data_IF_997721743341
#
_entry.id   IF_997721743341
#
_cell.length_a   1.000
_cell.length_b   1.000
_cell.length_c   1.000
_cell.angle_alpha   90.00
_cell.angle_beta   90.00
_cell.angle_gamma   90.00
#
_symmetry.space_group_name_H-M   'P 1'
#
loop_
_entity.id
_entity.type
_entity.pdbx_description
1 polymer ?
#
# COMPACT_ATOMS: atom_id res chain seq x y z
N UNK A 1 -3.84 7.13 15.49
CA UNK A 1 -4.66 8.22 15.12
C UNK A 1 -5.09 8.85 17.11
N UNK A 2 -4.90 10.65 16.89
CA UNK A 2 -4.49 11.16 18.26
C UNK A 2 -6.07 12.42 18.06
N UNK A 3 -7.05 12.23 19.05
CA UNK A 3 -8.15 13.19 19.02
C UNK A 3 -8.90 13.00 17.42
N UNK A 4 -9.27 12.19 17.02
CA UNK A 4 -9.96 12.23 15.63
C UNK A 4 -9.34 12.59 14.54
N UNK A 5 -7.85 13.20 14.44
CA UNK A 5 -6.76 13.42 13.41
C UNK A 5 -5.68 12.52 13.43
N UNK A 6 -5.22 12.68 11.99
CA UNK A 6 -3.86 11.66 11.70
C UNK A 6 -2.55 12.26 12.89
N UNK A 7 -1.97 11.51 13.75
CA UNK A 7 -0.87 11.72 13.71
C UNK A 7 -0.22 10.88 13.33
N UNK A 8 1.05 11.34 12.52
CA UNK A 8 2.26 10.99 11.85
C UNK A 8 3.43 10.67 12.51
N UNK A 9 3.91 9.90 12.21
CA UNK A 9 5.49 10.04 13.21
C UNK A 9 6.69 11.96 13.15
N UNK A 10 6.22 12.43 12.55
CA UNK A 10 6.51 13.75 12.27
C UNK A 10 5.79 14.75 13.25
N UNK A 11 4.39 13.94 13.37
CA UNK A 11 3.56 14.75 14.99
C UNK A 11 4.11 14.28 16.32
N UNK A 12 3.75 13.45 16.12
CA UNK A 12 3.97 12.08 17.22
C UNK A 12 5.57 12.81 18.18
N UNK A 13 6.71 12.21 17.08
CA UNK A 13 8.29 12.41 16.95
C UNK A 13 9.09 13.48 17.23
N UNK A 14 9.04 14.53 16.00
CA UNK A 14 9.97 15.67 15.65
C UNK A 14 9.59 16.83 15.70
N UNK A 15 7.90 17.12 16.11
CA UNK A 15 7.45 18.21 16.08
C UNK A 15 7.42 18.98 17.86
N UNK A 16 7.14 17.99 18.52
CA UNK A 16 7.61 18.45 20.15
C UNK A 16 8.68 18.35 20.23
N UNK A 17 10.07 18.18 19.85
CA UNK A 17 10.86 18.26 20.40
C UNK A 17 12.01 19.28 18.90
N UNK A 18 11.42 19.64 18.23
CA UNK A 18 11.84 20.93 16.84
C UNK A 18 12.86 21.65 17.42
N UNK A 19 13.06 22.38 18.79
CA UNK A 19 13.21 23.45 19.49
C UNK A 19 14.39 22.82 19.98
N UNK A 20 14.84 21.65 20.43
CA UNK A 20 16.00 21.63 20.61
C UNK A 20 17.62 22.16 19.77
N UNK A 21 18.39 22.52 20.48
CA UNK A 21 19.77 23.00 19.28
C UNK A 21 20.21 22.06 19.28
N UNK A 22 20.22 20.60 19.51
CA UNK A 22 21.18 19.68 18.84
C UNK A 22 20.09 18.82 18.08
N UNK A 23 18.99 19.04 17.58
CA UNK A 23 18.34 18.63 16.26
C UNK A 23 18.15 19.64 15.45
N UNK A 24 19.03 19.40 14.03
CA UNK A 24 18.64 20.32 13.00
C UNK A 24 17.42 19.43 11.68
N UNK A 25 17.10 20.11 11.42
CA UNK A 25 15.85 19.04 10.30
C UNK A 25 15.85 20.66 9.04
N UNK A 26 16.62 19.88 8.18
CA UNK A 26 16.71 20.63 7.19
C UNK A 26 15.47 19.75 6.00
N UNK A 27 14.24 20.51 5.41
CA UNK A 27 13.33 20.31 4.65
C UNK A 27 13.80 20.37 2.92
N UNK A 28 13.25 19.98 2.40
CA UNK A 28 13.17 20.53 0.48
C UNK A 28 14.60 19.57 0.58
N UNK A 29 15.05 18.78 1.24
CA UNK A 29 16.83 18.45 1.14
C UNK A 29 16.83 16.94 0.54
N UNK A 30 16.98 16.70 -0.86
CA UNK A 30 17.26 15.80 -1.69
C UNK A 30 18.27 15.20 -1.65
N UNK A 31 18.57 13.84 -0.91
CA UNK A 31 19.68 13.29 -0.86
C UNK A 31 19.97 12.37 -2.24
N UNK A 32 21.11 12.84 -2.84
CA UNK A 32 21.70 12.58 -3.86
C UNK A 32 22.86 11.44 -4.01
N UNK A 33 23.85 11.24 -2.59
CA UNK A 33 24.49 9.83 -2.22
C UNK A 33 25.24 10.42 -1.20
N UNK A 34 25.50 9.30 -0.61
CA UNK A 34 26.48 8.96 0.91
C UNK A 34 27.69 9.02 0.11
N UNK A 35 28.52 9.68 0.72
CA UNK A 35 29.80 9.53 0.55
C UNK A 35 30.55 8.84 1.57
N UNK A 36 31.36 7.92 1.17
CA UNK A 36 32.31 6.83 1.49
C UNK A 36 33.61 6.75 1.09
N UNK A 37 34.38 6.59 2.06
CA UNK A 37 35.87 6.48 1.82
C UNK A 37 36.09 5.16 1.01
N UNK A 38 36.77 4.52 0.04
CA UNK A 38 36.64 3.62 -1.32
C UNK A 38 37.70 2.69 -0.20
N UNK A 39 38.69 3.04 0.74
CA UNK A 39 39.74 2.38 0.61
C UNK A 39 39.28 1.91 2.31
N UNK A 40 38.32 2.87 3.41
CA UNK A 40 38.07 2.32 4.54
C UNK A 40 36.91 1.32 4.57
N UNK A 41 36.27 1.92 3.28
CA UNK A 41 34.54 1.92 3.48
C UNK A 41 33.78 2.61 4.75
N UNK A 42 34.06 3.95 5.33
CA UNK A 42 33.50 4.48 6.20
C UNK A 42 32.68 5.64 5.33
N UNK A 43 31.32 5.42 5.85
CA UNK A 43 30.91 7.01 5.46
C UNK A 43 31.31 8.19 6.53
N UNK A 44 31.23 9.30 5.60
CA UNK A 44 31.63 10.54 6.30
C UNK A 44 31.07 11.21 6.07
N UNK A 45 29.78 11.27 5.43
CA UNK A 45 29.06 12.63 4.81
C UNK A 45 28.03 11.96 3.24
N UNK A 46 26.65 13.41 3.64
CA UNK A 46 26.03 13.22 2.49
C UNK A 46 26.16 13.90 1.48
N UNK A 47 25.78 13.75 0.24
CA UNK A 47 25.88 14.59 -0.69
C UNK A 47 23.92 15.18 -1.07
N UNK A 48 23.18 16.13 -1.00
CA UNK A 48 22.06 16.60 -1.15
C UNK A 48 22.08 17.60 -2.22
N UNK A 49 20.61 18.08 -2.79
CA UNK A 49 20.41 18.93 -3.35
C UNK A 49 18.99 19.87 -2.51
N UNK A 50 19.07 21.03 -2.34
CA UNK A 50 18.48 22.20 -1.58
C UNK A 50 18.43 23.51 -2.46
N UNK A 51 17.09 23.89 -3.01
CA UNK A 51 16.65 24.88 -3.77
C UNK A 51 17.68 25.17 -4.65
N UNK A 52 17.75 23.79 -5.69
CA UNK A 52 18.53 23.80 -6.80
C UNK A 52 19.60 23.80 -6.75
N UNK A 53 20.55 23.96 -5.47
CA UNK A 53 22.13 23.70 -5.13
C UNK A 53 22.07 22.37 -4.53
N UNK A 54 23.46 22.20 -4.96
CA UNK A 54 24.35 20.86 -4.15
C UNK A 54 24.71 21.29 -2.79
N UNK A 55 24.77 20.37 -2.05
CA UNK A 55 25.06 20.80 -0.75
C UNK A 55 26.13 19.34 0.12
N UNK A 56 26.87 19.51 0.54
CA UNK A 56 27.54 18.20 1.74
C UNK A 56 27.45 18.98 2.84
N UNK A 57 26.94 17.58 3.48
CA UNK A 57 27.33 17.52 5.27
C UNK A 57 28.25 16.59 5.75
N UNK A 58 29.32 16.88 6.09
CA UNK A 58 30.50 15.66 7.15
C UNK A 58 29.94 15.00 8.20
N UNK A 59 29.95 13.87 8.50
CA UNK A 59 29.42 13.36 9.62
C UNK A 59 30.31 12.45 10.39
N UNK A 60 30.83 12.78 11.58
CA UNK A 60 31.73 12.59 12.92
C UNK A 60 31.63 11.43 13.13
N UNK A 61 30.40 10.36 13.13
CA UNK A 61 30.18 9.26 13.37
C UNK A 61 29.89 8.42 12.82
N UNK A 62 28.56 8.83 12.21
CA UNK A 62 27.83 7.62 11.23
C UNK A 62 26.46 8.31 10.52
N UNK A 63 26.58 7.82 9.41
CA UNK A 63 25.14 8.03 8.53
C UNK A 63 24.48 6.89 8.62
N UNK A 64 22.83 7.44 9.17
CA UNK A 64 21.67 6.48 9.52
C UNK A 64 20.68 6.97 8.26
N UNK A 65 20.42 5.76 6.96
CA UNK A 65 19.81 6.02 5.93
C UNK A 65 18.04 5.35 6.21
N UNK A 66 16.90 6.41 6.52
CA UNK A 66 16.04 5.91 6.19
C UNK A 66 14.99 6.63 5.23
N UNK A 67 15.46 6.47 4.56
CA UNK A 67 14.59 7.10 2.94
C UNK A 67 13.50 6.06 2.18
N UNK A 68 12.95 4.88 3.49
CA UNK A 68 11.97 3.84 3.09
C UNK A 68 12.45 3.07 1.88
N UNK A 69 11.69 1.39 1.93
CA UNK A 69 12.24 0.54 1.18
C UNK A 69 12.04 1.02 -0.48
N UNK A 70 11.82 2.25 -0.79
CA UNK A 70 12.34 2.39 -2.34
C UNK A 70 13.47 3.52 -2.72
N UNK A 71 13.70 3.96 -1.88
CA UNK A 71 14.46 5.38 -2.22
C UNK A 71 15.82 4.92 -1.28
N UNK A 72 15.91 4.23 -0.33
CA UNK A 72 17.34 3.52 0.57
C UNK A 72 17.84 2.72 -0.54
N UNK A 73 17.56 1.99 -1.40
CA UNK A 73 18.29 0.89 -2.28
C UNK A 73 19.16 2.00 -2.74
N UNK A 74 18.09 3.09 -3.75
CA UNK A 74 18.26 3.70 -4.69
C UNK A 74 20.07 4.82 -4.05
N UNK A 75 19.92 5.68 -3.03
CA UNK A 75 20.81 6.34 -2.88
C UNK A 75 21.91 5.38 -2.27
N UNK A 76 21.66 3.81 -2.10
CA UNK A 76 23.29 3.21 -2.16
C UNK A 76 23.79 2.74 -3.09
N UNK A 77 22.63 2.39 -4.16
CA UNK A 77 23.54 2.22 -5.53
C UNK A 77 23.89 3.38 -6.05
N UNK A 78 23.72 4.53 -5.85
CA UNK A 78 24.17 5.30 -6.79
C UNK A 78 25.25 5.81 -5.68
N UNK A 79 25.57 5.53 -4.55
CA UNK A 79 26.69 5.73 -3.64
C UNK A 79 27.49 4.62 -4.33
N UNK A 80 27.53 3.51 -4.94
CA UNK A 80 28.41 2.60 -5.54
C UNK A 80 28.42 1.44 -4.67
N UNK A 81 27.18 1.23 -3.66
CA UNK A 81 26.55 -0.24 -2.85
C UNK A 81 25.58 -0.50 -3.79
N UNK A 82 25.72 -2.18 -4.38
CA UNK A 82 24.83 -2.89 -4.67
C UNK A 82 25.23 -3.37 -5.68
N UNK A 83 24.28 -4.14 -6.51
CA UNK A 83 24.72 -5.36 -7.64
C UNK A 83 25.59 -4.65 -8.23
N UNK A 84 27.16 -5.49 -8.41
CA UNK A 84 28.03 -5.25 -9.42
C UNK A 84 27.43 -5.11 -10.89
N UNK A 85 27.12 -6.26 -11.59
CA UNK A 85 26.41 -5.88 -12.90
C UNK A 85 25.44 -4.91 -13.10
N UNK A 86 24.74 -4.73 -12.13
CA UNK A 86 23.94 -3.10 -12.39
C UNK A 86 24.56 -2.11 -12.28
N UNK A 87 25.15 -1.81 -11.57
CA UNK A 87 26.13 -0.53 -11.65
C UNK A 87 27.19 -0.49 -12.40
N UNK A 88 27.93 -1.85 -13.34
CA UNK A 88 29.01 -1.38 -13.89
C UNK A 88 28.19 -1.04 -15.01
N UNK A 89 26.78 -1.63 -15.80
CA UNK A 89 26.15 -0.76 -16.64
C UNK A 89 25.63 0.28 -16.78
N UNK A 90 25.71 0.71 -15.48
CA UNK A 90 25.24 2.25 -15.34
C UNK A 90 26.51 3.42 -15.37
N UNK A 91 27.66 2.29 -14.95
CA UNK A 91 28.80 3.24 -15.18
C UNK A 91 29.17 3.66 -13.54
N UNK A 92 28.69 3.31 -12.83
CA UNK A 92 28.92 3.73 -11.81
C UNK A 92 30.41 2.74 -10.68
N UNK A 93 30.77 3.83 -10.09
CA UNK A 93 31.84 2.59 -9.49
C UNK A 93 31.55 1.74 -8.36
N UNK A 94 32.04 0.58 -7.92
CA UNK A 94 31.24 -0.45 -7.15
C UNK A 94 32.28 -0.47 -6.47
N UNK A 95 31.66 0.37 -5.03
CA UNK A 95 33.15 0.30 -3.74
C UNK A 95 32.45 -1.30 -2.83
N UNK A 96 31.01 -1.42 -3.15
CA UNK A 96 30.79 -2.48 -2.67
C UNK A 96 29.52 -3.52 -3.12
N UNK A 97 29.99 -4.96 -3.49
CA UNK A 97 28.92 -5.79 -4.60
C UNK A 97 27.65 -6.39 -3.06
N UNK A 98 26.39 -5.94 -2.95
CA UNK A 98 25.91 -6.10 -2.55
C UNK A 98 24.33 -6.60 -3.08
N UNK A 99 23.08 -7.08 -2.33
CA UNK A 99 22.20 -7.55 -3.06
C UNK A 99 21.32 -6.00 -3.10
N UNK A 100 22.04 -5.20 -2.93
CA UNK A 100 20.87 -4.16 -2.67
C UNK A 100 19.63 -3.62 -3.73
N UNK A 101 18.35 -3.48 -2.85
CA UNK A 101 17.47 -3.23 -4.23
C UNK A 101 16.70 -4.86 -4.69
N UNK A 102 17.23 -5.86 -3.95
CA UNK A 102 16.45 -7.04 -4.15
C UNK A 102 15.57 -7.56 -2.85
N UNK A 103 14.86 -8.60 -3.02
CA UNK A 103 13.86 -9.08 -2.25
C UNK A 103 12.81 -8.27 -1.47
N UNK A 104 12.34 -7.12 -2.38
CA UNK A 104 11.01 -6.63 -2.27
C UNK A 104 9.94 -7.14 -2.10
N UNK A 105 9.27 -7.07 -1.38
CA UNK A 105 7.84 -7.35 -0.73
C UNK A 105 7.00 -6.26 -0.48
N UNK A 106 5.66 -6.58 -0.50
CA UNK A 106 4.36 -5.87 -0.54
C UNK A 106 3.72 -6.65 -0.32
N UNK A 107 2.68 -6.58 0.90
CA UNK A 107 1.37 -7.21 1.12
C UNK A 107 0.21 -6.86 -0.67
N UNK A 108 -0.15 -7.92 -0.98
CA UNK A 108 -1.30 -8.04 -2.16
C UNK A 108 -2.83 -8.32 -1.77
N UNK A 109 -3.61 -7.75 -2.06
CA UNK A 109 -4.88 -7.57 -1.31
C UNK A 109 -5.36 -8.06 -2.83
N UNK A 110 -6.77 -8.87 -3.01
CA UNK A 110 -7.67 -9.34 -3.56
C UNK A 110 -8.89 -7.66 -3.66
N UNK A 111 -8.66 -7.26 -4.14
CA UNK A 111 -9.98 -5.43 -4.60
C UNK A 111 -11.40 -6.29 -5.12
N UNK A 112 -11.96 -5.48 -5.07
CA UNK A 112 -13.43 -5.42 -5.29
C UNK A 112 -13.98 -6.79 -5.45
N UNK A 113 -14.16 -7.30 -3.80
CA UNK A 113 -15.33 -8.34 -3.44
C UNK A 113 -15.98 -7.85 -2.63
N UNK A 114 -17.03 -7.09 -3.38
CA UNK A 114 -18.50 -6.26 -2.97
C UNK A 114 -19.76 -6.89 -2.46
N UNK A 115 -20.34 -6.95 -1.95
CA UNK A 115 -21.77 -6.97 -1.02
C UNK A 115 -22.50 -6.01 -1.02
N UNK A 116 -23.70 -6.25 -1.53
CA UNK A 116 -24.79 -5.53 -1.50
C UNK A 116 -25.28 -5.62 -0.34
N UNK A 117 -26.38 -4.38 0.43
CA UNK A 117 -26.85 -4.63 1.65
C UNK A 117 -28.02 -3.79 1.40
N UNK A 118 -29.49 -4.05 1.87
CA UNK A 118 -30.46 -3.69 1.41
C UNK A 118 -30.49 -2.35 2.67
N UNK A 119 -30.14 -2.21 4.04
CA UNK A 119 -29.90 -0.99 4.94
C UNK A 119 -29.31 -0.11 4.85
N UNK A 120 -29.38 1.29 4.95
CA UNK A 120 -28.85 2.35 4.58
C UNK A 120 -27.14 2.50 5.55
N UNK A 121 -26.66 1.65 5.33
CA UNK A 121 -25.46 1.67 6.41
C UNK A 121 -24.49 1.72 6.45
N UNK A 122 -24.12 1.58 5.38
CA UNK A 122 -22.96 1.81 4.54
C UNK A 122 -22.16 3.59 4.47
N UNK A 123 -21.47 3.77 4.28
CA UNK A 123 -20.85 4.91 3.41
C UNK A 123 -20.40 5.06 2.27
N UNK A 124 -21.53 6.11 2.24
CA UNK A 124 -22.14 6.29 0.39
C UNK A 124 -22.07 7.90 0.40
N UNK A 125 -20.97 8.57 -0.08
CA UNK A 125 -20.38 9.96 -0.17
C UNK A 125 -21.64 11.04 -0.40
N UNK A 126 -22.54 10.59 -1.15
CA UNK A 126 -24.00 11.34 -0.83
C UNK A 126 -24.78 11.57 0.14
N UNK A 127 -24.72 10.20 1.52
CA UNK A 127 -25.06 11.00 2.59
C UNK A 127 -24.40 11.74 3.28
N UNK A 128 -23.06 11.88 3.09
CA UNK A 128 -22.68 13.19 3.41
C UNK A 128 -23.42 14.82 4.12
N UNK A 129 -23.57 14.94 5.33
CA UNK A 129 -23.93 15.89 5.75
C UNK A 129 -22.79 17.32 5.91
N UNK A 130 -21.94 17.19 5.13
CA UNK A 130 -20.70 18.45 4.87
C UNK A 130 -20.68 19.56 6.01
N UNK A 131 -21.12 20.21 6.35
CA UNK A 131 -21.45 20.93 7.55
C UNK A 131 -21.63 20.57 8.72
N UNK A 132 -22.60 19.86 9.27
CA UNK A 132 -22.81 19.76 10.22
C UNK A 132 -21.57 18.35 11.15
N UNK A 133 -21.25 17.42 9.60
CA UNK A 133 -20.53 17.03 10.29
C UNK A 133 -18.84 16.89 10.23
N UNK A 134 -18.86 18.17 9.36
CA UNK A 134 -17.23 19.00 9.85
C UNK A 134 -17.32 19.82 11.05
N UNK A 135 -18.56 20.48 11.59
CA UNK A 135 -18.72 21.01 13.05
C UNK A 135 -18.25 19.76 13.95
N UNK A 136 -19.26 18.59 13.90
CA UNK A 136 -18.73 17.96 14.81
C UNK A 136 -16.98 17.17 14.89
N UNK A 137 -16.36 17.05 13.84
CA UNK A 137 -14.90 17.02 13.67
C UNK A 137 -14.20 18.04 14.77
N UNK A 138 -14.29 19.32 14.12
CA UNK A 138 -13.60 20.49 14.64
C UNK A 138 -13.68 20.85 16.21
N UNK A 139 -14.88 20.59 16.36
CA UNK A 139 -15.23 21.30 17.64
C UNK A 139 -15.32 20.39 18.75
N UNK A 140 -15.45 18.91 18.73
CA UNK A 140 -16.04 17.52 19.15
C UNK A 140 -15.01 16.64 19.08
N UNK A 141 -14.02 16.87 18.02
CA UNK A 141 -13.25 15.86 17.55
C UNK A 141 -13.30 14.11 17.51
N UNK A 142 -14.93 14.79 16.91
CA UNK A 142 -16.09 13.25 16.91
C UNK A 142 -16.77 13.24 15.96
N UNK A 143 -17.29 12.27 15.08
CA UNK A 143 -18.13 12.19 13.95
C UNK A 143 -17.79 11.84 12.60
N UNK A 144 -18.29 11.12 11.46
CA UNK A 144 -18.23 10.45 10.69
C UNK A 144 -16.53 10.91 9.79
N UNK A 145 -16.14 12.03 10.10
CA UNK A 145 -14.69 12.58 9.28
C UNK A 145 -13.54 12.01 10.16
N UNK A 146 -13.85 11.36 11.25
CA UNK A 146 -13.04 11.04 12.54
C UNK A 146 -12.74 9.42 11.41
N UNK A 147 -13.23 8.78 11.07
CA UNK A 147 -13.21 7.72 9.94
C UNK A 147 -11.86 7.31 9.41
N UNK A 148 -11.20 5.89 9.21
CA UNK A 148 -10.52 6.29 8.32
C UNK A 148 -10.45 5.98 6.84
N UNK A 149 -11.90 6.36 6.63
CA UNK A 149 -12.28 6.59 4.91
C UNK A 149 -12.42 5.42 3.71
N UNK A 150 -12.04 4.20 4.53
CA UNK A 150 -11.86 2.68 3.91
C UNK A 150 -11.97 1.86 5.15
N UNK A 151 -11.11 1.14 5.75
CA UNK A 151 -10.55 0.08 6.78
C UNK A 151 -10.99 0.56 7.92
N UNK A 152 -12.17 -0.30 8.14
CA UNK A 152 -12.95 0.13 9.97
C UNK A 152 -12.89 -0.91 10.11
N UNK A 153 -12.59 -2.12 9.97
CA UNK A 153 -12.48 -3.73 10.92
C UNK A 153 -10.93 -4.41 9.79
N UNK A 154 -10.46 -5.09 10.87
CA UNK A 154 -9.28 -6.22 10.71
C UNK A 154 -9.33 -7.54 11.35
N UNK A 155 -9.14 -8.33 10.37
CA UNK A 155 -8.65 -10.10 10.95
C UNK A 155 -7.94 -10.36 10.80
N UNK A 156 -7.70 -11.47 10.73
CA UNK A 156 -6.24 -12.24 11.17
C UNK A 156 -6.95 -14.05 11.03
N UNK A 157 -6.40 -14.17 9.53
CA UNK A 157 -6.88 -15.68 9.72
C UNK A 157 -5.81 -16.73 9.40
N UNK A 158 -5.74 -18.49 9.50
CA UNK A 158 -4.62 -18.73 8.98
C UNK A 158 -6.03 -19.84 7.85
N UNK A 159 -5.09 -19.62 6.84
CA UNK A 159 -5.54 -20.97 5.73
C UNK A 159 -5.10 -22.16 6.24
N UNK A 160 -5.67 -23.02 5.69
CA UNK A 160 -5.39 -24.46 6.07
C UNK A 160 -3.71 -24.59 4.47
N UNK A 161 -3.55 -24.00 4.06
CA UNK A 161 -2.28 -23.42 3.51
C UNK A 161 -0.83 -22.81 4.30
N UNK A 162 -1.45 -22.20 5.29
CA UNK A 162 -0.50 -21.16 6.39
C UNK A 162 -0.03 -22.47 7.64
N UNK A 163 0.74 -21.45 8.40
CA UNK A 163 1.32 -21.96 9.05
C UNK A 163 0.30 -21.66 10.58
N UNK A 164 0.23 -22.94 11.12
CA UNK A 164 -0.62 -22.27 12.88
C UNK A 164 -0.19 -21.64 14.23
N UNK A 165 1.04 -20.93 13.45
CA UNK A 165 1.25 -20.47 14.57
C UNK A 165 1.13 -18.87 14.18
N UNK A 166 1.05 -18.30 12.69
CA UNK A 166 1.09 -17.01 12.45
C UNK A 166 0.00 -17.18 10.77
N UNK A 167 -0.72 -16.06 11.20
CA UNK A 167 -1.66 -15.62 10.43
C UNK A 167 -0.71 -15.55 8.49
N UNK A 168 -1.62 -15.79 7.66
CA UNK A 168 -0.68 -15.99 6.25
C UNK A 168 -2.06 -14.70 5.13
N UNK A 169 -3.25 -14.64 5.92
CA UNK A 169 -4.07 -13.87 5.56
C UNK A 169 -4.68 -12.45 6.67
N UNK A 170 -4.87 -11.02 6.06
CA UNK A 170 -5.82 -10.14 6.85
C UNK A 170 -6.59 -9.79 6.09
N UNK A 171 -7.32 -9.63 6.81
CA UNK A 171 -9.15 -9.40 6.09
C UNK A 171 -9.12 -8.08 6.37
N UNK A 172 -9.04 -6.45 5.33
CA UNK A 172 -9.85 -5.75 5.42
C UNK A 172 -11.10 -5.40 5.33
N UNK A 173 -11.48 -5.13 6.33
CA UNK A 173 -13.53 -4.94 6.27
C UNK A 173 -13.62 -3.32 5.93
N UNK A 174 -14.32 -2.55 5.14
CA UNK A 174 -14.99 -1.61 5.20
C UNK A 174 -16.54 -1.74 4.59
N UNK A 175 -17.22 -0.42 5.17
CA UNK A 175 -18.14 -0.53 5.20
C UNK A 175 -18.78 0.72 4.02
N UNK A 176 -17.92 0.04 2.93
CA UNK A 176 -17.74 1.10 1.39
C UNK A 176 -16.85 -0.18 0.51
N UNK A 177 -17.47 0.08 -0.40
CA UNK A 177 -16.66 -0.30 -2.24
C UNK A 177 -16.51 0.39 -3.18
N UNK A 178 -15.81 0.13 -4.29
CA UNK A 178 -15.48 0.40 -5.41
C UNK A 178 -16.70 1.77 -5.85
N UNK A 179 -17.79 1.60 -5.38
CA UNK A 179 -19.03 1.76 -6.29
C UNK A 179 -19.45 3.30 -5.68
N UNK A 180 -19.07 3.33 -4.30
CA UNK A 180 -19.38 4.34 -2.74
C UNK A 180 -19.33 5.67 -3.13
N UNK A 181 -18.91 6.11 -4.07
CA UNK A 181 -17.84 7.45 -4.59
C UNK A 181 -18.67 7.50 -5.99
N UNK A 182 -18.88 6.82 -6.54
CA UNK A 182 -19.70 7.16 -8.03
C UNK A 182 -18.39 7.08 -9.07
N UNK A 183 -17.34 6.69 -8.55
CA UNK A 183 -15.87 6.75 -9.83
C UNK A 183 -15.50 7.68 -9.53
N UNK A 184 -15.58 8.42 -8.81
CA UNK A 184 -14.72 9.97 -8.47
C UNK A 184 -13.53 10.02 -8.13
N UNK A 185 -13.54 9.19 -7.18
CA UNK A 185 -11.49 8.98 -7.20
C UNK A 185 -11.11 7.47 -6.60
N UNK A 186 -12.56 6.60 -6.10
CA UNK A 186 -11.92 5.40 -5.59
C UNK A 186 -11.13 4.77 -7.06
N UNK A 187 -11.72 5.17 -8.25
CA UNK A 187 -11.49 4.09 -9.34
C UNK A 187 -10.24 4.78 -9.84
N UNK A 188 -10.21 5.85 -9.49
CA UNK A 188 -8.41 6.70 -10.17
C UNK A 188 -7.42 6.34 -9.09
N UNK A 189 -7.61 5.88 -8.12
CA UNK A 189 -6.72 6.01 -6.77
C UNK A 189 -6.09 4.34 -7.48
N UNK A 190 -7.15 3.23 -7.61
CA UNK A 190 -7.02 1.92 -7.53
C UNK A 190 -6.58 1.64 -9.32
N UNK A 191 -6.74 2.32 -9.82
CA UNK A 191 -5.83 1.96 -11.87
C UNK A 191 -6.99 1.44 -12.38
N UNK A 192 -8.43 1.40 -11.74
CA UNK A 192 -9.48 0.73 -12.49
C UNK A 192 -9.94 0.59 -13.88
N UNK A 193 -9.82 -0.08 -14.94
CA UNK A 193 -10.00 0.40 -16.66
C UNK A 193 -11.98 0.97 -16.46
N UNK A 194 -11.82 1.63 -17.70
CA UNK A 194 -13.54 2.12 -17.97
C UNK A 194 -14.35 0.99 -18.03
N UNK A 195 -13.73 0.01 -18.46
CA UNK A 195 -14.50 -0.96 -18.99
C UNK A 195 -14.80 -1.80 -17.91
N UNK A 196 -14.13 -2.43 -16.81
CA UNK A 196 -14.46 -2.89 -15.97
C UNK A 196 -15.51 -2.01 -14.89
N UNK A 197 -14.97 -0.69 -14.75
CA UNK A 197 -15.89 0.11 -13.80
C UNK A 197 -17.20 0.43 -14.25
N UNK A 198 -17.38 0.80 -16.01
CA UNK A 198 -18.47 1.06 -15.92
C UNK A 198 -19.79 -0.65 -15.97
N UNK A 199 -18.98 -1.53 -16.33
CA UNK A 199 -19.81 -2.60 -16.74
C UNK A 199 -20.36 -3.57 -14.76
N UNK A 200 -19.28 -3.51 -13.91
CA UNK A 200 -19.23 -4.14 -12.76
C UNK A 200 -19.74 -3.39 -11.87
N UNK A 201 -18.95 -1.69 -11.23
CA UNK A 201 -19.39 -1.29 -10.51
C UNK A 201 -20.48 -0.02 -10.83
N UNK A 202 -20.25 0.49 -11.88
CA UNK A 202 -21.29 1.52 -11.80
C UNK A 202 -22.66 1.80 -11.89
N UNK A 203 -23.01 0.32 -12.25
CA UNK A 203 -24.59 -0.31 -11.76
C UNK A 203 -25.31 -0.41 -10.40
N UNK A 204 -23.95 -0.21 -9.82
CA UNK A 204 -24.37 -0.34 -8.63
C UNK A 204 -23.75 1.04 -7.53
N UNK A 205 -23.92 1.60 -8.61
CA UNK A 205 -23.39 3.77 -7.48
C UNK A 205 -23.94 3.68 -6.64
N UNK A 206 -24.28 4.33 -5.55
CA UNK A 206 -24.66 5.11 -4.84
C UNK A 206 -25.17 3.90 -3.73
N UNK A 207 -25.34 2.49 -4.07
CA UNK A 207 -26.07 1.41 -3.50
C UNK A 207 -25.06 1.09 -2.57
N UNK A 208 -25.84 1.05 -1.15
CA UNK A 208 -25.11 0.22 0.22
C UNK A 208 -24.51 -0.93 0.33
N UNK A 209 -23.10 -1.35 0.50
CA UNK A 209 -22.25 -1.77 0.39
C UNK A 209 -21.24 -2.24 1.45
N UNK A 210 -20.56 -3.65 1.37
CA UNK A 210 -19.68 -4.02 2.56
C UNK A 210 -18.43 -4.21 1.52
N UNK A 211 -17.04 -4.33 2.28
CA UNK A 211 -16.32 -5.52 1.39
C UNK A 211 -15.35 -6.12 2.26
N UNK A 212 -14.78 -7.12 1.94
CA UNK A 212 -13.87 -7.62 3.30
C UNK A 212 -12.49 -8.27 2.27
N UNK A 213 -11.83 -7.47 2.11
CA UNK A 213 -10.50 -7.54 1.42
C UNK A 213 -9.33 -8.42 1.42
N UNK A 214 -9.41 -10.04 1.22
CA UNK A 214 -8.53 -10.62 2.16
C UNK A 214 -7.06 -10.29 1.47
N UNK A 215 -6.31 -9.82 2.27
CA UNK A 215 -4.75 -9.27 1.83
C UNK A 215 -3.68 -10.21 2.37
N UNK A 216 -2.54 -11.18 1.27
CA UNK A 216 -1.77 -12.44 1.41
C UNK A 216 -0.63 -11.26 2.45
N UNK A 217 -0.70 -11.89 3.85
CA UNK A 217 0.52 -11.53 4.91
C UNK A 217 2.10 -12.25 4.93
N UNK A 218 2.19 -13.18 3.75
CA UNK A 218 3.53 -13.99 3.92
C UNK A 218 3.22 -13.86 2.30
N UNK A 219 3.58 -13.44 1.24
CA UNK A 219 4.02 -13.57 0.06
C UNK A 219 5.17 -14.64 -0.24
N UNK A 220 5.31 -15.36 -1.27
CA UNK A 220 6.82 -15.96 -1.62
C UNK A 220 7.16 -15.32 -2.68
N UNK A 221 6.41 -14.73 -3.32
CA UNK A 221 6.84 -13.68 -4.66
C UNK A 221 7.75 -12.41 -4.19
N UNK A 222 8.93 -12.55 -5.04
CA UNK A 222 9.98 -11.24 -4.27
C UNK A 222 10.25 -10.69 -5.88
N UNK A 223 9.94 -9.28 -5.52
CA UNK A 223 10.68 -8.22 -6.16
C UNK A 223 12.14 -7.38 -6.88
N UNK A 224 12.19 -6.56 -7.40
CA UNK A 224 13.36 -5.70 -6.69
C UNK A 224 12.97 -4.45 -7.29
N UNK A 225 13.88 -3.39 -6.76
CA UNK A 225 14.28 -1.92 -7.03
C UNK A 225 15.41 -1.73 -8.17
N UNK A 226 15.53 -1.22 -8.87
CA UNK A 226 16.83 -0.83 -9.67
C UNK A 226 16.46 1.06 -10.43
N UNK A 227 17.88 1.10 -10.46
CA UNK A 227 17.90 2.22 -11.07
C UNK A 227 17.80 2.36 -12.38
N UNK A 228 17.04 3.50 -12.40
CA UNK A 228 17.02 3.76 -14.19
C UNK A 228 17.87 4.24 -14.93
N UNK A 229 18.51 5.46 -14.06
CA UNK A 229 19.93 5.84 -14.38
C UNK A 229 20.78 6.52 -13.68
N UNK A 230 21.83 7.30 -13.84
CA UNK A 230 22.79 7.83 -12.71
C UNK A 230 21.86 8.99 -12.33
N UNK A 231 20.92 9.48 -12.74
CA UNK A 231 20.27 10.62 -12.23
C UNK A 231 19.26 10.89 -11.26
N UNK A 232 19.49 11.11 -9.81
CA UNK A 232 19.23 10.89 -8.54
C UNK A 232 17.87 11.64 -8.55
N UNK A 233 17.35 12.23 -9.53
CA UNK A 233 15.53 12.33 -9.73
C UNK A 233 15.11 11.89 -10.59
N UNK A 234 15.69 10.92 -10.81
CA UNK A 234 14.84 10.24 -11.78
C UNK A 234 14.18 9.06 -10.74
N UNK A 235 13.02 8.58 -10.60
CA UNK A 235 12.03 7.37 -9.92
C UNK A 235 13.10 6.07 -10.62
N UNK A 236 13.42 5.11 -9.41
CA UNK A 236 13.55 3.83 -9.64
C UNK A 236 12.51 2.57 -10.56
N UNK A 237 13.42 2.02 -10.75
CA UNK A 237 12.73 0.91 -11.54
C UNK A 237 11.78 -0.26 -10.79
N UNK A 238 10.86 -0.30 -10.55
CA UNK A 238 9.88 -1.01 -9.97
C UNK A 238 9.59 -2.15 -10.40
N UNK A 239 10.40 -3.23 -9.57
CA UNK A 239 8.92 -4.55 -10.22
C UNK A 239 8.93 -5.23 -9.01
N UNK A 240 7.35 -5.39 -8.73
CA UNK A 240 7.15 -6.10 -7.22
C UNK A 240 7.39 -7.51 -7.29
N UNK A 241 6.64 -7.89 -9.16
CA UNK A 241 7.11 -9.14 -9.53
C UNK A 241 5.70 -9.74 -8.43
N UNK A 242 4.26 -9.40 -8.05
CA UNK A 242 3.44 -9.73 -7.84
C UNK A 242 2.85 -11.86 -8.71
N UNK A 243 2.68 -12.25 -7.45
CA UNK A 243 2.15 -13.42 -8.22
C UNK A 243 2.83 -14.48 -8.86
N UNK A 244 4.02 -14.19 -8.89
CA UNK A 244 5.53 -15.40 -9.60
C UNK A 244 5.32 -16.35 -8.62
N UNK A 245 5.20 -16.43 -7.62
CA UNK A 245 5.34 -17.77 -7.01
C UNK A 245 3.42 -17.87 -6.71
N UNK A 246 3.25 -19.38 -7.68
CA UNK A 246 1.55 -19.64 -7.66
C UNK A 246 1.10 -19.96 -6.16
N UNK A 247 2.22 -20.02 -5.07
CA UNK A 247 1.66 -20.32 -3.72
C UNK A 247 0.51 -18.94 -3.30
N UNK A 248 1.33 -17.78 -3.71
CA UNK A 248 0.61 -16.26 -3.54
C UNK A 248 -1.08 -16.36 -3.58
N UNK A 249 -1.51 -16.57 -4.92
CA UNK A 249 -2.93 -17.03 -5.88
C UNK A 249 -3.63 -17.97 -4.83
N UNK A 250 -3.11 -19.12 -4.81
CA UNK A 250 -3.49 -20.03 -4.04
C UNK A 250 -3.91 -19.68 -2.67
N UNK A 251 -3.21 -18.81 -1.73
CA UNK A 251 -3.68 -18.44 -0.44
C UNK A 251 -4.41 -17.31 -0.63
N UNK A 252 -4.64 -16.62 -1.48
CA UNK A 252 -5.59 -15.48 -1.65
C UNK A 252 -7.18 -16.28 -2.54
N UNK A 253 -6.91 -17.03 -3.02
CA UNK A 253 -8.35 -17.90 -3.43
C UNK A 253 -8.97 -18.49 -2.41
N UNK A 254 -7.89 -19.33 -1.22
CA UNK A 254 -8.43 -19.17 0.21
C UNK A 254 -8.93 -18.51 1.15
N UNK A 255 -8.54 -17.06 0.92
CA UNK A 255 -9.10 -16.05 1.85
C UNK A 255 -10.32 -15.86 0.99
N UNK A 256 -10.58 -15.58 -0.22
CA UNK A 256 -11.79 -14.99 -1.29
C UNK A 256 -13.28 -16.33 0.10
N UNK A 257 -12.82 -17.61 -0.49
CA UNK A 257 -13.27 -18.58 0.20
C UNK A 257 -14.21 -18.08 1.68
N UNK A 258 -13.00 -18.01 2.09
CA UNK A 258 -13.33 -17.43 3.71
C UNK A 258 -14.49 -16.20 3.42
N UNK A 259 -13.72 -15.35 3.11
CA UNK A 259 -14.86 -13.89 2.77
C UNK A 259 -15.88 -14.59 2.41
N UNK A 260 -16.79 -15.00 1.65
CA UNK A 260 -17.83 -16.13 0.52
C UNK A 260 -18.42 -16.25 2.80
N UNK A 261 -17.83 -16.96 2.71
CA UNK A 261 -18.33 -18.11 4.07
C UNK A 261 -18.88 -16.56 5.40
N UNK A 262 -17.91 -16.01 5.52
CA UNK A 262 -18.19 -15.01 6.53
C UNK A 262 -19.53 -13.76 5.64
N UNK A 263 -20.00 -13.70 4.52
CA UNK A 263 -20.73 -12.96 4.12
C UNK A 263 -21.60 -13.84 4.64
N UNK A 264 -21.95 -15.11 4.55
CA UNK A 264 -23.18 -15.90 4.13
C UNK A 264 -23.47 -16.23 6.07
N UNK A 265 -22.66 -15.51 6.70
CA UNK A 265 -23.49 -15.97 8.32
C UNK A 265 -24.31 -15.36 8.47
N UNK A 266 -25.31 -15.49 9.74
CA UNK A 266 -26.54 -15.05 10.43
C UNK A 266 -26.67 -12.77 10.70
N UNK A 267 -25.33 -13.50 11.30
CA UNK A 267 -24.89 -11.74 11.68
C UNK A 267 -24.79 -11.04 10.42
N UNK A 268 -25.03 -11.33 8.99
CA UNK A 268 -24.66 -10.64 7.53
C UNK A 268 -25.94 -10.62 7.22
N UNK A 269 -26.84 -11.68 7.57
CA UNK A 269 -28.35 -11.95 6.55
C UNK A 269 -28.85 -11.04 7.06
N UNK A 270 -28.90 -10.64 8.37
CA UNK A 270 -30.23 -9.66 9.30
C UNK A 270 -29.72 -8.10 7.86
N UNK A 271 -28.94 -7.69 7.30
CA UNK A 271 -28.47 -6.73 6.59
C UNK A 271 -29.03 -7.08 4.76
N UNK A 272 -29.32 -8.16 4.57
CA UNK A 272 -29.43 -8.69 3.45
C UNK A 272 -28.47 -8.23 2.41
N UNK A 273 -27.43 -9.26 3.19
CA UNK A 273 -26.17 -8.96 2.72
C UNK A 273 -25.92 -10.36 1.20
N UNK A 274 -25.87 -9.94 0.52
CA UNK A 274 -25.36 -10.31 -0.97
C UNK A 274 -24.15 -10.47 -1.76
N UNK A 275 -23.54 -11.28 -2.20
CA UNK A 275 -22.02 -11.08 -3.18
C UNK A 275 -22.89 -10.35 -4.11
N UNK A 276 -22.08 -9.69 -4.96
CA UNK A 276 -22.07 -8.88 -6.31
C UNK A 276 -21.90 -9.67 -7.18
N UNK A 277 -22.65 -11.08 -7.59
CA UNK A 277 -22.49 -11.81 -8.47
C UNK A 277 -21.80 -10.85 -10.61
N UNK A 278 -22.19 -9.60 -10.47
CA UNK A 278 -21.27 -9.54 -11.69
C UNK A 278 -19.93 -9.52 -12.39
N UNK A 279 -19.64 -10.49 -12.91
CA UNK A 279 -18.26 -11.30 -13.13
C UNK A 279 -17.49 -10.49 -14.07
N UNK A 280 -16.32 -10.43 -13.80
CA UNK A 280 -15.59 -9.41 -14.42
C UNK A 280 -15.16 -9.49 -15.76
N UNK A 281 -14.69 -8.43 -16.71
CA UNK A 281 -15.04 -8.87 -18.11
C UNK A 281 -14.18 -10.04 -18.94
N UNK A 282 -12.67 -9.50 -18.30
CA UNK A 282 -11.82 -10.35 -18.51
C UNK A 282 -11.97 -12.37 -17.53
N UNK A 283 -13.15 -12.35 -16.71
CA UNK A 283 -13.42 -13.45 -16.09
C UNK A 283 -14.37 -14.12 -16.70
N UNK A 284 -15.33 -13.07 -17.08
CA UNK A 284 -17.01 -14.02 -17.84
C UNK A 284 -16.88 -15.30 -18.11
N UNK A 285 -16.10 -15.90 -18.80
CA UNK A 285 -16.13 -17.20 -19.51
C UNK A 285 -16.19 -18.75 -17.83
N UNK A 286 -15.66 -17.94 -16.78
CA UNK A 286 -15.32 -18.90 -16.19
C UNK A 286 -16.48 -19.37 -15.03
N UNK A 287 -16.39 -19.96 -14.12
CA UNK A 287 -18.00 -19.99 -13.19
C UNK A 287 -17.84 -19.33 -11.66
N UNK A 288 -18.45 -18.41 -11.91
CA UNK A 288 -18.64 -17.72 -10.65
C UNK A 288 -18.56 -18.63 -9.57
N UNK A 289 -17.16 -17.90 -8.50
CA UNK A 289 -17.46 -18.42 -7.52
C UNK A 289 -16.25 -19.84 -7.29
N UNK A 290 -16.11 -20.16 -8.78
CA UNK A 290 -14.86 -21.43 -8.87
C UNK A 290 -14.01 -20.76 -8.59
N UNK A 291 -12.40 -21.97 -8.34
CA UNK A 291 -11.24 -20.91 -7.74
C UNK A 291 -10.55 -20.83 -8.97
N UNK A 292 -11.08 -20.91 -10.42
CA UNK A 292 -10.45 -20.53 -11.38
C UNK A 292 -10.80 -18.96 -11.66
N UNK A 293 -12.14 -18.82 -11.76
CA UNK A 293 -12.77 -17.33 -11.24
C UNK A 293 -11.75 -16.41 -10.03
N UNK A 294 -11.93 -17.01 -9.15
CA UNK A 294 -11.51 -15.92 -8.22
C UNK A 294 -10.06 -15.97 -8.44
N UNK A 295 -8.82 -16.63 -8.75
CA UNK A 295 -7.32 -16.80 -9.36
C UNK A 295 -7.76 -15.59 -10.18
N UNK A 296 -8.40 -15.37 -11.19
CA UNK A 296 -8.94 -14.45 -12.44
C UNK A 296 -9.32 -13.04 -11.66
N UNK A 297 -9.97 -13.35 -11.08
CA UNK A 297 -10.21 -11.66 -10.13
C UNK A 297 -9.36 -11.12 -9.53
N UNK A 298 -8.41 -11.91 -8.61
CA UNK A 298 -7.15 -11.63 -7.91
C UNK A 298 -6.13 -11.08 -9.01
N UNK A 299 -5.90 -11.65 -10.16
CA UNK A 299 -4.99 -10.62 -10.92
C UNK A 299 -5.66 -9.87 -12.01
N UNK A 300 -6.40 -9.55 -11.69
CA UNK A 300 -6.95 -8.01 -12.75
C UNK A 300 -7.06 -6.82 -11.72
#
# INVERSE_FOLDING_TARGET
>A
IRRGSRCSTAKAFLRPVRLRKNLHVALNSHVTRILINPGTMQAYGVEFVRNGRKQIVLARKEVVLSAGAINSPQILMLSGVGPREHLAKLKIPVLKNLRVGDNLQDHVAMGGLTFLVDKPVSIVQDRFKVFAMTMQYVVNERGPMTTLGGVEGLAFVNTYLGNRSWPDIQFHMAPASINSDAGKRVRKILGLTDELYNEVYRPIANKDVWTLMPLLLRPRSRGWIRLRNRNPFHYPIINANYFDDPFDIKTLVEGAKIAIEISNAESFKQFGSRVHRTKFPNCRHLQFGSDEYWECHIRT
#
